data_IF_951586823350
#
_entry.id   IF_951586823350
#
_cell.length_a   1.000
_cell.length_b   1.000
_cell.length_c   1.000
_cell.angle_alpha   90.00
_cell.angle_beta   90.00
_cell.angle_gamma   90.00
#
_symmetry.space_group_name_H-M   'P 1'
#
loop_
_entity.id
_entity.type
_entity.pdbx_description
1 polymer ?
#
# COMPACT_ATOMS: atom_id res chain seq x y z
N UNK A 1 28.96 -10.86 -1.56
CA UNK A 1 27.42 -10.49 -1.86
C UNK A 1 26.98 -10.09 -0.95
N UNK A 2 26.19 -10.81 0.38
CA UNK A 2 25.46 -10.78 1.46
C UNK A 2 25.80 -9.99 2.39
N UNK A 3 27.17 -9.43 2.46
CA UNK A 3 27.70 -8.48 3.27
C UNK A 3 26.94 -7.19 3.47
N UNK A 4 26.52 -6.57 1.75
CA UNK A 4 26.00 -5.69 1.52
C UNK A 4 24.54 -5.62 1.56
N UNK A 5 23.93 -6.18 1.93
CA UNK A 5 22.26 -6.76 2.32
C UNK A 5 22.09 -6.46 3.81
N UNK A 6 22.48 -5.23 4.55
CA UNK A 6 21.98 -5.13 5.81
C UNK A 6 20.25 -5.16 6.30
N UNK A 7 20.20 -5.40 7.40
CA UNK A 7 18.79 -5.47 8.02
C UNK A 7 18.31 -7.11 7.69
N UNK A 8 17.07 -7.14 7.81
CA UNK A 8 16.55 -8.43 7.74
C UNK A 8 16.04 -9.19 6.92
N UNK A 9 16.81 -10.57 6.75
CA UNK A 9 17.47 -11.32 5.42
C UNK A 9 16.19 -11.60 4.87
N UNK A 10 15.42 -12.38 5.47
CA UNK A 10 13.75 -12.86 5.88
C UNK A 10 12.75 -11.80 4.93
N UNK A 11 12.75 -10.60 4.91
CA UNK A 11 12.03 -9.61 4.64
C UNK A 11 12.52 -9.30 3.23
N UNK A 12 13.69 -9.48 3.00
CA UNK A 12 14.30 -9.04 1.79
C UNK A 12 14.11 -10.08 1.00
N UNK A 13 14.00 -11.40 1.61
CA UNK A 13 13.59 -12.78 1.18
C UNK A 13 12.33 -12.81 0.18
N UNK A 14 10.82 -12.14 1.23
CA UNK A 14 9.88 -12.06 0.92
C UNK A 14 9.74 -11.48 -0.14
N UNK A 15 10.12 -10.17 -0.40
CA UNK A 15 9.93 -9.30 -1.08
C UNK A 15 10.70 -9.91 -2.64
N UNK A 16 11.91 -9.98 -2.52
CA UNK A 16 11.97 -10.73 -3.94
C UNK A 16 11.43 -11.84 -4.30
N UNK A 17 10.54 -12.81 -3.66
CA UNK A 17 10.04 -13.48 -4.06
C UNK A 17 8.56 -13.41 -4.63
N UNK A 18 7.85 -12.14 -3.84
CA UNK A 18 6.78 -11.81 -4.58
C UNK A 18 6.98 -10.90 -5.91
N UNK A 19 8.15 -10.34 -5.85
CA UNK A 19 8.31 -10.09 -7.41
C UNK A 19 8.96 -10.49 -8.34
N UNK A 20 9.55 -12.07 -7.84
CA UNK A 20 10.42 -13.25 -9.22
C UNK A 20 8.48 -13.60 -9.19
N UNK A 21 7.77 -13.91 -8.50
CA UNK A 21 6.61 -14.67 -8.18
C UNK A 21 5.55 -14.08 -9.28
N UNK A 22 5.25 -12.42 -9.20
CA UNK A 22 4.15 -11.03 -10.24
C UNK A 22 5.09 -11.65 -11.63
N UNK A 23 6.10 -11.68 -12.25
CA UNK A 23 6.26 -11.96 -13.52
C UNK A 23 5.46 -12.62 -14.79
N UNK A 24 5.26 -13.91 -13.78
CA UNK A 24 4.29 -14.79 -14.54
C UNK A 24 2.60 -14.01 -14.31
N UNK A 25 2.28 -13.93 -13.58
CA UNK A 25 1.09 -13.28 -13.65
C UNK A 25 0.88 -12.17 -14.35
N UNK A 26 1.87 -11.41 -14.91
CA UNK A 26 1.47 -10.05 -15.05
C UNK A 26 1.76 -9.92 -16.60
N UNK A 27 2.73 -11.18 -16.84
CA UNK A 27 3.12 -11.28 -18.75
C UNK A 27 1.48 -12.15 -18.97
N UNK A 28 1.12 -13.12 -18.33
CA UNK A 28 -0.77 -13.90 -18.87
C UNK A 28 -1.54 -12.28 -18.76
N UNK A 29 -1.47 -12.00 -17.43
CA UNK A 29 -2.52 -11.19 -17.79
C UNK A 29 -2.43 -9.45 -18.29
N UNK A 30 -1.39 -9.32 -19.12
CA UNK A 30 -1.14 -8.13 -20.15
C UNK A 30 -1.28 -8.51 -21.62
N UNK A 31 -1.81 -9.92 -21.94
CA UNK A 31 -1.97 -10.38 -23.21
C UNK A 31 -3.88 -9.76 -23.56
N UNK A 32 -4.08 -9.27 -22.57
CA UNK A 32 -5.51 -8.70 -22.69
C UNK A 32 -5.38 -7.29 -23.17
N UNK A 33 -4.14 -6.67 -22.79
CA UNK A 33 -3.96 -5.06 -23.35
C UNK A 33 -3.52 -5.20 -24.86
N UNK A 34 -2.94 -6.16 -25.23
CA UNK A 34 -2.31 -6.47 -26.32
C UNK A 34 -4.16 -7.38 -27.30
N UNK A 35 -4.38 -7.82 -27.56
CA UNK A 35 -4.64 -8.68 -28.14
C UNK A 35 -6.48 -7.77 -28.13
N UNK A 36 -6.87 -7.60 -27.06
CA UNK A 36 -8.38 -6.82 -26.92
C UNK A 36 -8.22 -5.47 -27.05
N UNK A 37 -7.55 -4.34 -26.53
CA UNK A 37 -6.99 -3.09 -26.55
C UNK A 37 -6.58 -3.01 -27.56
N UNK A 38 -5.34 -3.73 -28.22
CA UNK A 38 -4.62 -3.43 -29.65
C UNK A 38 -3.46 -2.61 -28.78
N UNK A 39 -3.32 -2.50 -27.85
CA UNK A 39 -1.97 -1.97 -27.60
C UNK A 39 -0.58 -2.38 -26.94
N UNK A 40 1.02 -2.19 -27.53
CA UNK A 40 2.09 -2.76 -27.39
C UNK A 40 2.03 -4.24 -28.17
N UNK A 41 2.84 -4.61 -26.74
CA UNK A 41 3.10 -6.01 -27.01
C UNK A 41 3.16 -6.71 -25.42
N UNK A 42 2.89 -8.43 -25.88
CA UNK A 42 2.84 -9.07 -24.30
C UNK A 42 4.58 -8.48 -23.51
N UNK A 43 6.04 -8.81 -24.82
CA UNK A 43 6.75 -8.23 -24.11
C UNK A 43 7.37 -7.01 -23.67
N UNK A 44 6.78 -6.14 -24.06
CA UNK A 44 6.89 -4.39 -24.02
C UNK A 44 6.16 -4.35 -22.54
N UNK A 45 5.11 -4.73 -22.13
CA UNK A 45 4.05 -5.25 -20.12
C UNK A 45 5.55 -6.00 -19.66
N UNK A 46 5.86 -6.59 -19.98
CA UNK A 46 6.94 -7.80 -19.33
C UNK A 46 8.36 -6.75 -18.94
N UNK A 47 9.22 -6.57 -19.84
CA UNK A 47 9.96 -5.38 -20.00
C UNK A 47 9.94 -3.98 -19.29
N UNK A 48 8.86 -4.06 -19.30
CA UNK A 48 8.10 -2.12 -18.59
C UNK A 48 8.40 -3.05 -17.01
N UNK A 49 6.95 -4.19 -17.03
CA UNK A 49 7.49 -4.31 -15.40
C UNK A 49 8.50 -5.07 -14.58
N UNK A 50 9.51 -5.39 -15.69
CA UNK A 50 10.99 -5.91 -14.78
C UNK A 50 11.44 -4.78 -14.68
N UNK A 51 11.59 -3.24 -15.89
CA UNK A 51 12.60 -2.01 -15.41
C UNK A 51 11.82 -1.68 -13.63
N UNK A 52 10.42 -1.70 -13.88
CA UNK A 52 10.09 -0.95 -12.54
C UNK A 52 9.96 -1.65 -11.46
N UNK A 53 10.11 -3.21 -11.27
CA UNK A 53 10.60 -3.52 -10.21
C UNK A 53 12.09 -3.07 -9.90
N UNK A 54 12.84 -3.93 -10.96
CA UNK A 54 14.64 -3.39 -10.80
C UNK A 54 14.74 -2.00 -10.32
N UNK A 55 14.30 -0.98 -10.82
CA UNK A 55 13.88 0.27 -10.33
C UNK A 55 13.89 0.54 -8.77
N UNK A 56 12.77 -0.20 -8.68
CA UNK A 56 12.27 -0.57 -7.30
C UNK A 56 13.15 -0.65 -6.34
N UNK A 57 13.90 -1.98 -6.39
CA UNK A 57 15.05 -2.78 -5.95
C UNK A 57 16.26 -1.55 -5.59
N UNK A 58 16.32 -0.67 -6.52
CA UNK A 58 17.52 -0.62 -6.35
C UNK A 58 17.31 0.98 -5.28
N UNK A 59 16.21 1.73 -5.21
CA UNK A 59 15.47 2.71 -4.60
C UNK A 59 15.33 1.61 -3.20
N UNK A 60 14.87 0.89 -2.90
CA UNK A 60 14.73 0.12 -1.85
C UNK A 60 16.52 -0.32 -1.28
N UNK A 61 17.11 -0.43 -1.84
CA UNK A 61 18.46 -0.60 -1.67
C UNK A 61 19.52 0.14 -1.37
N UNK A 62 19.13 1.33 -2.27
CA UNK A 62 19.82 2.80 -1.56
C UNK A 62 19.03 3.23 -0.27
N UNK A 63 18.11 3.70 -0.59
CA UNK A 63 17.22 3.73 1.02
C UNK A 63 17.43 3.05 2.41
N UNK A 64 17.91 1.75 2.29
CA UNK A 64 18.18 1.13 3.42
C UNK A 64 19.62 1.55 3.96
N UNK A 65 20.15 2.01 3.43
CA UNK A 65 21.46 2.54 3.54
C UNK A 65 21.24 3.49 4.16
N UNK A 66 20.39 4.26 4.29
CA UNK A 66 19.86 6.05 4.83
C UNK A 66 19.99 5.63 6.29
N UNK A 67 20.35 6.06 7.23
CA UNK A 67 20.12 5.66 8.89
C UNK A 67 18.87 6.42 8.50
N UNK A 68 17.42 5.64 9.70
CA UNK A 68 16.15 5.99 9.92
C UNK A 68 16.31 6.99 10.15
N UNK A 69 16.81 7.68 11.43
CA UNK A 69 16.40 9.06 11.71
C UNK A 69 16.00 10.26 10.98
N UNK A 70 17.05 10.05 9.79
CA UNK A 70 16.73 11.27 8.95
C UNK A 70 15.38 11.54 8.32
N UNK A 71 15.20 10.56 8.32
CA UNK A 71 13.79 10.10 7.65
C UNK A 71 12.86 11.51 8.41
N UNK A 72 12.69 11.32 9.61
CA UNK A 72 11.89 12.39 10.71
C UNK A 72 12.03 13.92 10.14
N UNK A 73 13.30 14.46 9.77
CA UNK A 73 13.19 15.71 9.05
C UNK A 73 12.83 15.86 7.61
N UNK A 74 13.01 14.85 6.85
CA UNK A 74 12.50 14.28 5.40
C UNK A 74 10.88 14.86 5.24
N UNK A 75 10.24 13.88 6.32
CA UNK A 75 9.00 14.47 6.78
C UNK A 75 7.94 15.17 6.87
N UNK A 76 8.96 16.07 7.73
CA UNK A 76 8.50 17.58 8.02
C UNK A 76 8.60 18.39 6.84
N UNK A 77 9.72 18.30 6.13
CA UNK A 77 10.11 19.11 4.64
C UNK A 77 9.06 18.95 3.48
N UNK A 78 8.48 17.53 3.74
CA UNK A 78 7.98 17.00 2.75
C UNK A 78 6.65 17.05 2.60
N UNK A 79 6.17 16.80 3.82
CA UNK A 79 4.66 17.03 3.94
C UNK A 79 3.95 18.49 3.38
N UNK A 80 3.91 19.74 3.61
CA UNK A 80 3.74 20.53 2.40
C UNK A 80 4.04 20.69 1.10
N UNK A 81 5.65 20.20 0.99
CA UNK A 81 5.05 20.02 -1.08
C UNK A 81 4.29 18.73 -1.03
N UNK A 82 3.71 17.65 -0.41
CA UNK A 82 3.03 16.67 -0.54
C UNK A 82 1.46 17.00 -0.72
N UNK A 83 0.93 18.46 0.40
CA UNK A 83 -0.12 18.45 -0.01
C UNK A 83 -0.30 19.66 -1.17
N UNK A 84 0.73 20.36 -1.65
CA UNK A 84 0.55 20.93 -2.73
C UNK A 84 0.26 19.87 -4.12
N UNK A 85 1.01 19.01 -4.03
CA UNK A 85 1.02 17.64 -4.59
C UNK A 85 -0.34 17.16 -5.08
N UNK A 86 -0.82 17.31 -3.71
CA UNK A 86 -2.36 16.37 -3.88
C UNK A 86 -3.35 17.52 -4.53
N UNK A 87 -2.88 18.83 -3.95
CA UNK A 87 -3.95 20.02 -4.15
C UNK A 87 -3.96 20.15 -6.26
N UNK A 88 -2.62 20.27 -6.50
CA UNK A 88 -2.51 20.21 -7.75
C UNK A 88 -3.22 18.85 -8.73
N UNK A 89 -2.90 17.73 -8.03
CA UNK A 89 -3.47 16.64 -8.64
C UNK A 89 -5.32 16.63 -8.56
N UNK A 90 -5.97 17.40 -7.64
CA UNK A 90 -7.36 17.51 -7.61
C UNK A 90 -7.56 18.21 -8.26
N UNK A 91 -7.22 19.60 -8.98
CA UNK A 91 -7.37 20.64 -9.67
C UNK A 91 -7.54 20.45 -11.04
N UNK A 92 -6.35 19.39 -11.41
CA UNK A 92 -6.02 19.03 -13.05
C UNK A 92 -7.28 17.99 -13.83
N UNK A 93 -8.50 17.49 -12.89
CA UNK A 93 -9.26 16.96 -13.85
C UNK A 93 -9.70 15.59 -14.76
N UNK A 94 -8.12 15.25 -15.00
CA UNK A 94 -7.73 14.69 -16.52
C UNK A 94 -8.28 13.39 -16.13
N UNK A 95 -9.14 12.59 -17.67
CA UNK A 95 -9.58 11.97 -17.61
C UNK A 95 -8.37 10.80 -18.21
N UNK A 96 -7.78 9.60 -18.03
CA UNK A 96 -6.90 9.02 -18.49
C UNK A 96 -7.19 7.72 -18.47
N UNK A 97 -7.12 6.80 -20.22
CA UNK A 97 -8.02 5.64 -20.27
C UNK A 97 -9.59 5.07 -19.87
N UNK A 98 -10.21 6.71 -19.81
CA UNK A 98 -11.60 6.25 -19.28
C UNK A 98 -11.74 6.73 -17.46
N UNK A 99 -10.99 6.49 -16.97
CA UNK A 99 -10.57 6.70 -15.51
C UNK A 99 -10.61 8.12 -15.48
N UNK A 100 -11.09 8.44 -14.71
CA UNK A 100 -11.20 9.48 -13.99
C UNK A 100 -9.82 9.92 -13.05
N UNK A 101 -8.85 10.51 -13.86
CA UNK A 101 -7.26 10.23 -13.39
C UNK A 101 -6.90 11.78 -12.77
N UNK A 102 -7.45 12.06 -11.37
CA UNK A 102 -7.43 13.22 -10.69
C UNK A 102 -6.63 12.31 -9.58
N UNK A 103 -5.67 11.45 -9.74
CA UNK A 103 -4.83 10.66 -9.15
C UNK A 103 -3.87 10.53 -9.76
N UNK A 104 -3.38 10.76 -10.71
CA UNK A 104 -2.35 10.14 -11.66
C UNK A 104 -1.56 11.87 -12.08
N UNK A 105 -0.08 12.14 -11.85
CA UNK A 105 0.63 13.11 -12.39
C UNK A 105 0.97 12.64 -14.09
N UNK A 106 0.88 12.71 -14.69
CA UNK A 106 1.88 12.29 -15.90
C UNK A 106 3.12 13.44 -16.26
N UNK A 107 4.18 12.52 -15.70
CA UNK A 107 5.95 12.98 -16.10
C UNK A 107 5.93 13.25 -17.55
N UNK A 108 6.42 14.12 -18.29
CA UNK A 108 6.28 14.12 -19.61
C UNK A 108 7.03 13.30 -20.25
N UNK A 109 8.62 13.52 -19.74
CA UNK A 109 9.47 13.06 -20.26
C UNK A 109 9.46 12.09 -20.03
N UNK A 110 8.89 11.18 -19.35
CA UNK A 110 9.19 9.62 -19.26
C UNK A 110 7.95 8.99 -19.37
N UNK A 111 6.92 9.22 -19.60
CA UNK A 111 5.24 9.04 -20.07
C UNK A 111 4.63 8.06 -18.91
N UNK A 112 5.39 8.56 -17.69
CA UNK A 112 5.36 7.17 -16.69
C UNK A 112 4.05 8.29 -15.71
N UNK A 113 3.12 7.61 -15.40
CA UNK A 113 2.01 8.43 -14.47
C UNK A 113 2.51 7.67 -12.81
N UNK A 114 2.37 9.07 -12.35
CA UNK A 114 2.98 9.01 -10.99
C UNK A 114 1.71 9.52 -10.05
N UNK A 115 1.44 8.85 -8.99
CA UNK A 115 0.27 8.87 -7.94
C UNK A 115 0.91 9.30 -6.73
N UNK A 116 0.37 10.08 -6.98
CA UNK A 116 0.30 11.22 -5.65
C UNK A 116 0.18 11.46 -4.18
N UNK A 117 -1.12 10.24 -4.34
CA UNK A 117 -1.20 9.33 -2.98
C UNK A 117 -0.91 8.60 -2.47
N UNK A 118 -0.17 7.98 -2.97
CA UNK A 118 0.83 6.85 -2.44
C UNK A 118 1.77 7.61 -1.93
N UNK A 119 3.14 8.50 -2.47
CA UNK A 119 3.69 9.45 -1.56
C UNK A 119 2.97 9.74 -0.17
N UNK A 120 1.85 10.69 -0.54
CA UNK A 120 1.15 11.37 0.44
C UNK A 120 1.43 10.11 1.77
N UNK A 121 0.72 8.97 1.33
CA UNK A 121 0.54 7.98 2.32
C UNK A 121 2.23 7.48 3.45
N UNK A 122 2.93 7.49 2.59
CA UNK A 122 4.76 7.32 3.06
C UNK A 122 5.10 8.51 4.18
N UNK A 123 4.79 9.53 3.29
CA UNK A 123 5.53 10.79 3.90
C UNK A 123 4.70 11.21 5.41
N UNK A 124 2.99 10.92 4.87
CA UNK A 124 2.37 11.04 6.42
C UNK A 124 2.72 10.19 7.35
N UNK A 125 2.74 8.90 6.85
CA UNK A 125 3.16 7.68 8.51
C UNK A 125 4.13 8.43 8.85
N UNK A 126 5.62 8.12 7.69
CA UNK A 126 6.59 8.98 8.73
C UNK A 126 6.69 10.37 9.81
N UNK A 127 5.65 10.91 9.14
CA UNK A 127 5.50 11.94 9.75
C UNK A 127 4.36 11.88 11.55
N UNK A 128 3.71 10.86 11.45
CA UNK A 128 2.91 10.90 12.03
C UNK A 128 3.78 10.00 12.89
N UNK A 129 4.34 9.26 12.86
CA UNK A 129 5.26 8.52 13.99
C UNK A 129 6.79 9.36 14.56
N UNK A 130 6.83 10.12 13.77
CA UNK A 130 8.16 10.89 14.63
C UNK A 130 7.15 12.22 15.38
N UNK A 131 5.96 12.71 15.32
CA UNK A 131 5.40 13.57 16.09
C UNK A 131 5.00 12.86 17.19
N UNK A 132 4.11 11.35 17.15
CA UNK A 132 4.17 10.54 18.32
C UNK A 132 5.18 10.32 19.36
N UNK A 133 6.48 10.33 18.77
CA UNK A 133 7.49 9.63 19.27
C UNK A 133 8.17 10.77 20.15
N UNK A 134 7.99 11.98 19.80
CA UNK A 134 8.66 13.37 20.58
C UNK A 134 7.62 12.75 21.54
N UNK A 135 6.34 12.63 22.02
CA UNK A 135 5.65 12.95 23.00
C UNK A 135 5.76 12.22 24.47
N UNK A 136 6.87 10.89 23.82
CA UNK A 136 7.60 9.66 24.67
C UNK A 136 6.49 9.17 25.73
N UNK A 137 6.41 8.96 26.79
CA UNK A 137 5.29 8.77 27.95
C UNK A 137 4.06 9.59 28.02
N UNK A 138 4.73 10.90 27.74
CA UNK A 138 3.32 11.43 27.59
C UNK A 138 2.08 11.47 27.81
N UNK A 139 0.83 11.04 27.85
CA UNK A 139 -0.69 10.72 27.56
C UNK A 139 -0.64 11.49 26.64
N UNK A 140 -1.11 11.84 25.17
CA UNK A 140 -0.85 12.66 23.98
C UNK A 140 -2.64 13.17 24.38
N UNK A 141 -2.87 14.02 24.73
CA UNK A 141 -4.33 14.72 24.99
C UNK A 141 -5.15 15.14 23.67
N UNK A 142 -6.06 15.56 22.82
CA UNK A 142 -6.31 15.23 21.67
C UNK A 142 -6.48 17.03 21.25
N UNK A 143 -6.53 17.95 22.51
CA UNK A 143 -6.18 19.33 22.33
C UNK A 143 -4.68 19.54 22.22
N UNK A 144 -4.06 19.11 22.77
CA UNK A 144 -2.39 19.73 22.76
C UNK A 144 -1.89 19.02 21.25
N UNK A 145 -2.97 17.78 20.37
CA UNK A 145 -1.90 17.10 19.33
C UNK A 145 -2.93 17.91 18.09
N UNK A 146 -4.10 18.18 18.03
CA UNK A 146 -5.07 18.79 17.40
C UNK A 146 -4.37 19.46 16.07
N UNK A 147 -3.60 20.43 16.50
CA UNK A 147 -2.63 21.13 14.94
C UNK A 147 -1.48 20.22 14.60
N UNK A 148 -0.66 19.83 15.44
CA UNK A 148 0.69 19.06 14.81
C UNK A 148 0.10 17.68 14.23
N UNK A 149 -1.27 16.96 14.63
CA UNK A 149 -1.06 15.81 14.31
C UNK A 149 -2.48 15.61 13.68
N UNK A 150 -3.51 16.00 13.80
CA UNK A 150 -5.18 15.85 13.73
C UNK A 150 -5.25 16.53 11.79
N UNK A 151 -4.58 17.84 12.33
CA UNK A 151 -4.85 18.95 10.81
C UNK A 151 -4.34 17.99 9.64
N UNK A 152 -2.89 18.06 10.02
CA UNK A 152 -2.19 17.58 8.71
C UNK A 152 -3.09 16.17 8.21
N UNK A 153 -3.27 15.36 9.14
CA UNK A 153 -3.89 14.09 8.86
C UNK A 153 -5.19 14.01 7.91
N UNK A 154 -6.07 15.01 8.89
CA UNK A 154 -7.40 15.20 7.86
C UNK A 154 -7.28 16.36 7.09
N UNK A 155 -6.35 16.58 6.68
CA UNK A 155 -6.17 17.99 4.98
C UNK A 155 -5.86 16.59 4.35
N UNK A 156 -4.91 15.69 4.64
CA UNK A 156 -4.57 14.73 3.31
C UNK A 156 -5.80 13.50 3.28
N UNK A 157 -5.95 13.41 4.10
CA UNK A 157 -7.41 12.27 4.03
C UNK A 157 -8.02 12.98 3.21
N UNK A 158 -8.79 13.98 3.88
CA UNK A 158 -9.90 14.81 2.96
C UNK A 158 -9.53 15.48 1.24
N UNK A 159 -8.29 16.05 1.28
CA UNK A 159 -7.85 15.35 -0.49
C UNK A 159 -7.25 14.42 -1.02
N UNK A 160 -7.21 13.03 -0.58
CA UNK A 160 -7.42 11.66 -1.05
C UNK A 160 -8.87 10.84 -0.92
N UNK A 161 -9.67 11.28 -0.47
CA UNK A 161 -11.18 11.46 -0.02
C UNK A 161 -12.11 11.17 -1.30
N UNK A 162 -11.67 12.26 -1.80
CA UNK A 162 -12.43 12.64 -2.99
C UNK A 162 -12.30 11.49 -4.26
N UNK A 163 -10.80 11.27 -4.60
CA UNK A 163 -10.08 10.56 -5.72
C UNK A 163 -10.07 9.23 -5.65
N UNK A 164 -9.78 8.70 -4.18
CA UNK A 164 -9.57 7.42 -3.79
C UNK A 164 -9.98 7.45 -2.29
N UNK A 165 -11.21 6.85 -2.32
CA UNK A 165 -11.60 6.63 -0.95
C UNK A 165 -11.58 5.26 0.21
N UNK A 166 -10.84 3.96 -0.70
CA UNK A 166 -9.91 3.34 -0.12
C UNK A 166 -8.85 3.66 0.45
N UNK A 167 -8.01 4.13 -0.23
CA UNK A 167 -6.31 4.82 0.44
C UNK A 167 -6.81 5.42 1.71
N UNK A 168 -7.79 6.67 1.04
CA UNK A 168 -8.37 7.11 2.32
C UNK A 168 -8.63 6.62 3.79
N UNK A 169 -9.40 5.70 3.79
CA UNK A 169 -9.82 4.83 4.64
C UNK A 169 -8.58 3.94 5.41
N UNK A 170 -7.86 3.12 4.36
CA UNK A 170 -6.30 2.81 5.00
C UNK A 170 -5.84 4.01 5.52
N UNK A 171 -5.62 4.77 5.10
CA UNK A 171 -4.62 5.97 5.70
C UNK A 171 -4.82 6.15 6.87
N UNK A 172 -6.19 6.67 7.30
CA UNK A 172 -6.91 7.20 8.62
C UNK A 172 -7.15 5.73 9.44
N UNK A 173 -7.14 4.83 9.15
CA UNK A 173 -7.29 3.66 10.49
C UNK A 173 -5.73 2.77 10.51
N UNK A 174 -4.75 3.24 9.56
CA UNK A 174 -3.23 3.22 9.63
C UNK A 174 -2.68 4.44 11.16
N UNK A 175 -3.44 5.94 11.04
CA UNK A 175 -3.25 6.73 11.84
C UNK A 175 -3.77 6.31 13.27
N UNK A 176 -4.99 5.71 13.16
CA UNK A 176 -5.72 5.02 14.42
C UNK A 176 -4.70 4.51 14.91
N UNK A 177 -4.05 3.15 14.31
CA UNK A 177 -3.75 2.02 15.19
C UNK A 177 -2.09 2.63 15.45
N UNK A 178 -1.40 3.17 14.90
CA UNK A 178 -0.19 3.78 15.37
C UNK A 178 -0.08 4.99 16.32
N UNK A 179 -1.53 5.69 16.82
CA UNK A 179 -1.83 6.20 17.62
C UNK A 179 -2.05 5.87 18.68
N UNK A 180 -2.76 4.38 18.89
CA UNK A 180 -3.04 3.72 19.94
C UNK A 180 -1.83 2.96 20.36
N UNK A 181 -1.14 2.69 19.41
CA UNK A 181 0.31 1.64 19.82
C UNK A 181 1.35 2.88 20.76
N UNK A 182 1.21 4.12 20.22
CA UNK A 182 1.49 5.06 21.14
C UNK A 182 1.61 5.80 22.61
N UNK A 183 0.31 5.21 22.97
CA UNK A 183 -0.43 5.53 23.79
C UNK A 183 -1.13 6.50 24.23
N UNK A 184 -1.89 6.61 23.26
CA UNK A 184 -3.48 7.65 23.05
C UNK A 184 -4.52 6.85 23.53
N UNK A 185 -5.28 7.75 24.19
CA UNK A 185 -6.40 7.06 25.01
C UNK A 185 -7.48 6.67 24.04
N UNK A 186 -8.28 5.26 24.52
CA UNK A 186 -8.88 4.64 23.41
C UNK A 186 -10.28 5.72 23.40
N UNK A 187 -10.53 6.07 24.37
CA UNK A 187 -11.74 7.28 24.58
C UNK A 187 -12.16 8.24 23.52
N UNK A 188 -10.73 9.28 23.48
CA UNK A 188 -10.64 9.89 22.22
C UNK A 188 -10.43 9.39 20.59
N UNK A 189 -9.61 8.01 20.44
CA UNK A 189 -9.88 7.35 19.76
C UNK A 189 -11.43 7.29 18.79
N UNK A 190 -12.33 6.63 19.60
CA UNK A 190 -13.60 6.49 19.46
C UNK A 190 -13.94 7.77 18.86
N UNK A 191 -13.88 9.01 20.21
CA UNK A 191 -14.71 10.03 19.31
C UNK A 191 -13.89 10.40 18.32
N UNK A 192 -12.90 10.37 17.91
CA UNK A 192 -12.48 10.63 16.24
C UNK A 192 -13.44 9.73 15.44
N UNK A 193 -13.30 8.64 15.71
CA UNK A 193 -13.95 7.44 14.97
C UNK A 193 -15.49 8.11 14.54
N UNK A 194 -16.37 8.23 15.86
CA UNK A 194 -17.50 8.90 15.78
C UNK A 194 -17.42 10.29 15.03
N UNK A 195 -17.06 11.37 15.02
CA UNK A 195 -16.97 12.55 15.01
C UNK A 195 -16.79 12.06 12.84
N UNK A 196 -15.58 11.30 12.83
CA UNK A 196 -15.50 11.13 11.59
C UNK A 196 -16.41 10.70 10.63
N UNK A 197 -17.19 9.47 11.32
CA UNK A 197 -18.19 8.65 10.50
C UNK A 197 -19.57 9.45 10.64
N UNK A 198 -19.56 10.45 11.40
CA UNK A 198 -20.99 11.65 11.66
C UNK A 198 -20.79 12.65 10.02
N UNK A 199 -19.36 13.03 9.64
CA UNK A 199 -19.15 13.78 9.23
C UNK A 199 -19.20 13.15 7.40
N UNK A 200 -18.46 11.82 7.34
CA UNK A 200 -18.86 10.88 6.23
C UNK A 200 -20.11 10.48 5.81
N UNK A 201 -21.05 10.75 7.02
CA UNK A 201 -22.63 10.28 6.61
C UNK A 201 -22.95 11.42 5.83
N UNK A 202 -22.82 12.68 7.19
CA UNK A 202 -23.33 14.09 6.58
C UNK A 202 -23.00 14.66 5.05
N UNK A 203 -22.14 14.12 4.82
CA UNK A 203 -21.06 14.28 3.41
C UNK A 203 -22.11 13.71 2.38
N UNK A 204 -22.61 11.82 2.54
CA UNK A 204 -22.99 11.35 1.82
C UNK A 204 -24.76 11.82 1.82
N UNK A 205 -25.31 12.76 2.75
CA UNK A 205 -26.53 12.97 2.69
C UNK A 205 -26.37 14.35 2.10
N UNK A 206 -25.55 14.61 2.43
CA UNK A 206 -25.57 16.21 0.86
C UNK A 206 -25.55 15.98 -0.33
N UNK A 207 -24.86 14.55 -0.66
CA UNK A 207 -24.31 14.73 -1.78
C UNK A 207 -25.70 13.95 -2.35
N UNK A 208 -26.49 13.21 -1.46
CA UNK A 208 -27.69 12.58 -2.13
C UNK A 208 -28.71 14.07 -2.49
N UNK A 209 -29.09 15.11 -1.19
CA UNK A 209 -29.58 16.41 -1.49
C UNK A 209 -29.37 16.91 -2.91
N UNK A 210 -27.66 16.79 -3.77
CA UNK A 210 -27.31 18.16 -4.35
C UNK A 210 -26.66 17.30 -5.13
N UNK A 211 -26.68 16.17 -5.78
CA UNK A 211 -26.27 15.79 -7.49
C UNK A 211 -25.72 16.64 -7.98
N UNK A 212 -26.47 17.85 -8.45
CA UNK A 212 -25.73 18.09 -9.35
C UNK A 212 -24.42 19.19 -8.94
N UNK A 213 -24.25 19.26 -7.41
CA UNK A 213 -23.10 20.14 -7.06
C UNK A 213 -21.82 19.59 -6.88
N UNK A 214 -21.87 18.23 -7.21
CA UNK A 214 -21.11 17.12 -7.00
C UNK A 214 -20.62 16.11 -8.29
N UNK A 215 -19.72 16.56 -9.32
CA UNK A 215 -19.28 15.85 -10.66
C UNK A 215 -19.14 14.24 -10.41
N UNK A 216 -19.83 13.90 -11.05
CA UNK A 216 -19.49 12.19 -11.78
C UNK A 216 -18.71 11.33 -10.43
N UNK A 217 -18.19 11.27 -9.60
CA UNK A 217 -17.39 10.21 -8.70
C UNK A 217 -18.14 9.50 -7.80
N UNK A 218 -19.26 10.89 -7.52
CA UNK A 218 -19.95 9.89 -5.73
C UNK A 218 -20.66 8.97 -6.18
N UNK A 219 -21.75 9.23 -7.39
CA UNK A 219 -22.17 8.65 -8.57
C UNK A 219 -21.39 6.91 -8.64
N UNK A 220 -20.13 6.87 -8.81
CA UNK A 220 -19.25 5.93 -8.68
C UNK A 220 -19.68 4.78 -6.96
N UNK A 221 -19.07 5.58 -6.54
CA UNK A 221 -19.26 5.40 -4.81
C UNK A 221 -20.77 5.05 -4.69
N UNK A 222 -21.80 5.71 -4.98
CA UNK A 222 -23.03 4.65 -4.73
C UNK A 222 -22.97 3.73 -5.27
N UNK A 223 -23.17 3.81 -6.80
CA UNK A 223 -23.02 2.86 -7.75
C UNK A 223 -22.00 1.62 -7.01
N UNK A 224 -21.13 1.97 -6.48
CA UNK A 224 -20.40 0.21 -6.31
C UNK A 224 -20.97 -0.11 -5.01
N UNK A 225 -21.39 0.35 -4.17
CA UNK A 225 -22.20 0.55 -2.91
C UNK A 225 -23.54 -0.47 -3.35
N UNK A 226 -24.22 0.29 -4.39
CA UNK A 226 -25.63 -0.46 -4.46
C UNK A 226 -25.67 -1.55 -5.22
N UNK A 227 -24.57 -1.74 -6.27
CA UNK A 227 -24.09 -2.81 -6.68
C UNK A 227 -23.86 -4.15 -6.18
N UNK A 228 -22.85 -3.52 -5.09
CA UNK A 228 -22.53 -4.94 -4.37
C UNK A 228 -24.01 -5.35 -3.31
N UNK A 229 -24.95 -4.48 -3.27
CA UNK A 229 -25.67 -5.06 -2.49
C UNK A 229 -26.90 -5.63 -3.11
N UNK A 230 -27.46 -5.09 -4.26
CA UNK A 230 -28.50 -5.42 -5.45
C UNK A 230 -28.28 -6.59 -6.36
N UNK A 231 -26.69 -6.31 -7.05
CA UNK A 231 -26.32 -7.08 -7.97
C UNK A 231 -26.78 -6.53 -8.99
N UNK A 232 -27.26 -5.48 -9.61
CA UNK A 232 -27.81 -4.73 -10.81
C UNK A 232 -27.00 -4.12 -11.76
N UNK A 233 -26.04 -4.12 -11.86
CA UNK A 233 -25.27 -2.89 -12.58
C UNK A 233 -24.69 -3.78 -13.59
N UNK A 234 -24.95 -3.33 -14.94
CA UNK A 234 -24.44 -4.30 -16.05
C UNK A 234 -22.48 -4.27 -15.81
N UNK A 235 -21.78 -3.18 -15.83
CA UNK A 235 -20.14 -2.97 -15.58
C UNK A 235 -19.57 -3.50 -15.02
N UNK A 236 -19.86 -3.69 -13.49
CA UNK A 236 -18.97 -3.54 -12.23
C UNK A 236 -19.60 -5.15 -12.34
N UNK A 237 -20.63 -5.45 -12.32
CA UNK A 237 -21.23 -7.12 -12.24
C UNK A 237 -20.23 -7.86 -13.62
N UNK A 238 -20.04 -7.39 -14.61
CA UNK A 238 -19.05 -7.92 -15.79
C UNK A 238 -17.65 -8.07 -15.07
N UNK A 239 -17.28 -7.35 -14.17
CA UNK A 239 -15.81 -7.46 -13.94
C UNK A 239 -15.98 -8.54 -12.39
N UNK A 240 -16.47 -8.47 -11.91
CA UNK A 240 -16.89 -9.40 -10.69
C UNK A 240 -17.40 -10.89 -11.20
N UNK A 241 -17.90 -10.64 -11.96
CA UNK A 241 -18.39 -12.40 -12.49
C UNK A 241 -17.53 -12.82 -13.24
N UNK A 242 -16.71 -11.87 -13.81
CA UNK A 242 -15.56 -12.64 -14.67
C UNK A 242 -14.10 -12.98 -13.72
N UNK A 243 -14.38 -12.46 -12.79
CA UNK A 243 -12.53 -12.87 -11.45
C UNK A 243 -13.84 -13.75 -11.22
N UNK A 244 -14.86 -14.04 -10.81
CA UNK A 244 -15.59 -15.08 -10.15
C UNK A 244 -15.46 -16.26 -10.90
N UNK A 245 -15.57 -16.23 -12.24
CA UNK A 245 -15.80 -17.62 -13.02
C UNK A 245 -14.25 -17.91 -13.14
N UNK A 246 -13.00 -17.01 -13.29
CA UNK A 246 -11.85 -17.47 -13.15
C UNK A 246 -11.31 -18.38 -11.64
N UNK A 247 -11.49 -17.68 -10.88
CA UNK A 247 -11.57 -18.52 -9.61
C UNK A 247 -11.57 -19.98 -9.52
N UNK A 248 -13.62 -19.86 -9.79
CA UNK A 248 -13.89 -20.94 -9.70
C UNK A 248 -13.45 -22.17 -11.09
N UNK A 249 -12.77 -21.37 -12.54
CA UNK A 249 -12.22 -22.14 -13.08
C UNK A 249 -10.92 -23.00 -13.22
N UNK A 250 -10.11 -22.21 -11.80
CA UNK A 250 -8.73 -22.59 -11.17
C UNK A 250 -8.72 -23.97 -10.43
N UNK A 251 -9.78 -24.00 -10.35
CA UNK A 251 -9.82 -25.52 -9.57
C UNK A 251 -9.35 -25.57 -7.62
N UNK A 252 -8.75 -26.34 -7.64
CA UNK A 252 -7.04 -26.67 -6.68
C UNK A 252 -5.69 -26.37 -7.13
N UNK A 253 -5.74 -26.84 -8.22
CA UNK A 253 -3.98 -27.25 -9.23
C UNK A 253 -4.03 -26.36 -10.11
N UNK A 254 -5.00 -25.04 -10.56
CA UNK A 254 -5.72 -24.41 -11.62
C UNK A 254 -5.56 -25.27 -12.93
N UNK A 255 -4.94 -23.93 -13.73
CA UNK A 255 -5.08 -24.18 -15.52
C UNK A 255 -3.77 -24.38 -15.81
N UNK A 256 -2.77 -24.08 -14.99
CA UNK A 256 -1.06 -23.98 -15.51
C UNK A 256 -0.89 -22.19 -16.09
N UNK A 257 0.69 -21.94 -15.66
CA UNK A 257 1.05 -20.60 -15.83
C UNK A 257 0.56 -20.33 -16.91
N UNK A 258 0.26 -19.25 -17.51
CA UNK A 258 -0.11 -18.38 -18.81
C UNK A 258 -1.35 -18.98 -19.50
N UNK A 259 -2.34 -19.89 -18.71
CA UNK A 259 -3.56 -20.56 -19.81
C UNK A 259 -4.79 -20.28 -19.31
N UNK A 260 -4.48 -19.29 -18.41
CA UNK A 260 -6.12 -18.11 -18.34
C UNK A 260 -6.41 -17.97 -18.96
N UNK A 261 -8.23 -18.09 -19.09
CA UNK A 261 -9.19 -18.43 -20.09
C UNK A 261 -9.51 -16.78 -19.67
N UNK A 262 -9.53 -16.42 -18.68
CA UNK A 262 -10.52 -15.05 -18.26
C UNK A 262 -9.59 -13.81 -18.47
N UNK A 263 -8.26 -14.05 -18.66
CA UNK A 263 -7.43 -12.88 -18.68
C UNK A 263 -7.53 -11.88 -19.87
N UNK A 264 -8.47 -12.44 -20.91
CA UNK A 264 -8.71 -11.60 -22.15
C UNK A 264 -10.39 -11.09 -21.81
N UNK A 265 -11.13 -11.35 -21.29
CA UNK A 265 -12.56 -10.59 -21.00
C UNK A 265 -12.67 -10.15 -19.91
N UNK A 266 -11.72 -10.27 -18.70
CA UNK A 266 -11.35 -9.77 -16.89
C UNK A 266 -10.92 -7.85 -17.73
N UNK A 267 -11.56 -6.59 -17.29
CA UNK A 267 -10.60 -5.49 -16.84
C UNK A 267 -10.01 -5.30 -16.40
N UNK A 268 -8.79 -4.94 -16.53
CA UNK A 268 -7.79 -4.52 -15.47
C UNK A 268 -7.40 -5.96 -14.65
N UNK A 269 -7.43 -7.28 -15.29
CA UNK A 269 -6.93 -8.43 -14.99
C UNK A 269 -5.33 -8.47 -14.41
N UNK A 270 -4.37 -7.53 -14.72
CA UNK A 270 -2.83 -7.06 -14.38
C UNK A 270 -2.77 -6.03 -13.54
N UNK A 271 -4.12 -5.54 -12.90
CA UNK A 271 -3.97 -4.38 -11.81
C UNK A 271 -4.94 -4.79 -11.02
N UNK A 272 -6.29 -4.41 -10.93
CA UNK A 272 -6.97 -5.21 -9.85
C UNK A 272 -7.58 -6.21 -9.58
N UNK A 273 -7.63 -6.99 -10.68
CA UNK A 273 -8.15 -8.40 -10.83
C UNK A 273 -6.56 -9.43 -10.83
N UNK A 274 -5.61 -9.01 -10.41
CA UNK A 274 -4.30 -9.91 -10.75
C UNK A 274 -4.82 -11.18 -9.94
N UNK A 275 -5.25 -11.12 -8.72
CA UNK A 275 -5.47 -12.21 -7.85
C UNK A 275 -6.43 -13.55 -8.62
N UNK A 276 -7.46 -12.93 -9.00
CA UNK A 276 -8.16 -13.81 -9.93
C UNK A 276 -7.85 -14.56 -10.92
N UNK A 277 -6.87 -14.00 -11.68
CA UNK A 277 -5.97 -14.53 -12.78
C UNK A 277 -4.87 -15.58 -11.99
N UNK A 278 -3.84 -15.20 -10.55
CA UNK A 278 -3.20 -16.26 -9.88
C UNK A 278 -4.07 -17.37 -9.40
N UNK A 279 -5.13 -17.46 -9.28
CA UNK A 279 -6.22 -18.71 -8.65
C UNK A 279 -6.45 -19.47 -9.80
N UNK A 280 -6.75 -18.51 -10.88
CA UNK A 280 -7.08 -19.23 -12.47
C UNK A 280 -6.08 -20.27 -12.74
N UNK A 281 -4.93 -19.66 -12.59
CA UNK A 281 -3.94 -20.46 -13.18
C UNK A 281 -3.10 -21.35 -11.92
N UNK A 282 -2.63 -21.06 -11.05
CA UNK A 282 -2.18 -21.89 -10.29
C UNK A 282 -3.24 -22.61 -9.15
N UNK A 283 -4.69 -22.40 -9.64
CA UNK A 283 -5.81 -22.94 -8.42
C UNK A 283 -5.24 -22.43 -6.92
N UNK A 284 -6.38 -22.98 -6.39
CA UNK A 284 -6.59 -22.39 -4.62
C UNK A 284 -5.54 -22.54 -4.10
N UNK A 285 -4.30 -23.37 -4.26
CA UNK A 285 -2.79 -23.68 -3.70
C UNK A 285 -2.24 -22.28 -4.10
N UNK A 286 -1.98 -21.64 -5.24
CA UNK A 286 -1.76 -20.67 -5.31
C UNK A 286 -2.16 -19.25 -4.91
N UNK A 287 -3.31 -19.40 -4.50
CA UNK A 287 -4.13 -18.33 -3.55
C UNK A 287 -4.00 -17.86 -2.84
N UNK A 288 -4.06 -19.59 -1.66
CA UNK A 288 -3.54 -19.50 -0.51
C UNK A 288 -2.57 -19.41 -0.10
N UNK A 289 -1.18 -19.68 -0.55
CA UNK A 289 0.29 -19.69 -0.86
C UNK A 289 0.47 -18.25 -0.95
N UNK A 290 -0.05 -17.44 -1.73
CA UNK A 290 -0.19 -16.07 -1.48
C UNK A 290 0.04 -15.39 -0.38
N UNK A 291 -1.85 -15.37 0.08
CA UNK A 291 -1.80 -15.10 1.22
C UNK A 291 -1.18 -15.77 2.19
N UNK A 292 -0.43 -16.65 2.09
CA UNK A 292 0.73 -17.02 3.46
C UNK A 292 1.66 -16.19 3.32
N UNK A 293 1.89 -15.91 2.15
CA UNK A 293 3.30 -14.68 2.02
C UNK A 293 3.40 -13.28 2.78
N UNK A 294 2.04 -13.28 2.20
CA UNK A 294 1.55 -12.02 2.74
C UNK A 294 1.17 -11.68 4.16
N UNK A 295 1.12 -12.77 5.02
CA UNK A 295 0.54 -12.86 6.34
C UNK A 295 2.09 -13.33 6.86
N UNK A 296 2.85 -13.89 6.29
CA UNK A 296 4.48 -13.92 6.53
C UNK A 296 4.78 -12.48 6.27
N UNK A 297 4.89 -11.75 5.14
CA UNK A 297 5.45 -10.39 5.26
C UNK A 297 4.08 -9.35 6.36
N UNK A 298 3.45 -9.51 7.26
CA UNK A 298 2.90 -8.76 8.04
C UNK A 298 3.68 -9.68 9.62
N UNK A 299 3.80 -10.78 9.53
CA UNK A 299 4.63 -11.18 11.04
C UNK A 299 6.00 -10.82 11.29
N UNK A 300 6.66 -10.62 9.95
CA UNK A 300 8.18 -10.37 10.11
C UNK A 300 8.00 -8.54 9.93
N UNK A 301 7.21 -7.70 9.56
CA UNK A 301 7.00 -6.45 10.06
C UNK A 301 6.37 -6.15 11.78
N UNK A 302 6.30 -7.21 12.44
CA UNK A 302 5.37 -6.82 13.38
C UNK A 302 6.75 -7.34 14.06
N UNK A 303 7.46 -8.49 13.97
CA UNK A 303 8.66 -8.85 14.85
C UNK A 303 9.68 -7.75 14.52
N UNK A 304 10.32 -7.27 13.41
CA UNK A 304 11.12 -6.06 13.15
C UNK A 304 10.53 -4.88 14.07
N UNK A 305 9.44 -4.63 14.22
CA UNK A 305 8.52 -3.70 15.21
C UNK A 305 8.80 -3.79 16.60
N UNK A 306 8.50 -5.26 17.17
CA UNK A 306 9.10 -5.56 18.64
C UNK A 306 10.22 -5.65 18.83
N UNK A 307 11.55 -5.57 17.90
CA UNK A 307 12.86 -5.76 18.13
C UNK A 307 13.72 -4.63 18.13
N UNK A 308 12.56 -3.55 17.68
CA UNK A 308 13.13 -1.89 17.41
C UNK A 308 13.28 -1.43 18.74
N UNK A 309 14.12 -0.95 19.29
CA UNK A 309 14.15 -0.14 20.55
C UNK A 309 13.94 1.12 21.04
N UNK A 310 13.73 2.03 19.80
CA UNK A 310 13.20 3.48 19.65
C UNK A 310 12.04 3.68 19.30
N UNK A 311 10.57 3.97 19.65
CA UNK A 311 9.43 4.69 19.53
C UNK A 311 9.24 5.27 18.35
N UNK A 312 10.59 6.11 17.91
CA UNK A 312 10.07 6.14 15.59
C UNK A 312 10.02 5.04 15.24
N UNK A 313 11.00 4.45 15.66
CA UNK A 313 11.29 3.31 14.64
C UNK A 313 9.96 2.31 14.79
N UNK A 314 9.49 1.47 15.93
CA UNK A 314 8.86 1.04 16.09
C UNK A 314 7.36 1.57 15.38
N UNK A 315 6.87 2.53 15.56
CA UNK A 315 5.65 3.21 14.96
C UNK A 315 5.83 3.58 13.75
N UNK A 316 7.15 3.87 12.98
CA UNK A 316 7.67 3.47 11.71
C UNK A 316 7.27 2.80 10.98
N UNK A 317 8.07 1.62 11.54
CA UNK A 317 7.82 0.33 10.45
C UNK A 317 6.30 -0.01 10.85
N UNK A 318 5.12 -0.04 11.76
CA UNK A 318 4.07 -0.14 11.61
C UNK A 318 3.55 0.31 10.55
N UNK A 319 3.56 1.98 10.87
CA UNK A 319 3.12 2.77 10.11
C UNK A 319 3.11 2.88 8.34
N UNK A 320 4.10 2.53 8.15
CA UNK A 320 4.85 1.77 6.34
C UNK A 320 4.27 0.99 6.27
N UNK A 321 4.12 -0.70 7.30
CA UNK A 321 4.24 -1.66 6.68
C UNK A 321 2.53 -2.21 6.64
N UNK A 322 1.84 -1.78 7.65
CA UNK A 322 0.05 -1.80 7.84
C UNK A 322 -0.71 -1.36 6.53
N UNK A 323 -0.30 -0.42 5.94
CA UNK A 323 -1.24 0.22 4.59
C UNK A 323 -1.03 -0.87 3.41
N UNK A 324 0.24 -1.62 3.30
CA UNK A 324 0.85 -2.69 2.12
C UNK A 324 -0.27 -3.82 2.56
N UNK A 325 0.17 -4.16 3.73
CA UNK A 325 -0.88 -5.22 4.25
C UNK A 325 -2.11 -5.33 3.89
N UNK A 326 -3.06 -4.16 4.36
CA UNK A 326 -3.88 -3.89 4.04
C UNK A 326 -4.79 -3.54 2.32
N UNK A 327 -3.70 -3.08 1.99
CA UNK A 327 -4.48 -2.89 0.39
C UNK A 327 -4.12 -4.26 -0.21
N UNK A 328 -3.05 -5.27 -0.10
CA UNK A 328 -3.33 -6.57 -0.26
C UNK A 328 -4.34 -7.60 0.11
N UNK A 329 -4.71 -7.21 1.64
CA UNK A 329 -5.67 -8.12 1.61
C UNK A 329 -7.20 -7.67 1.27
N UNK A 330 -7.10 -6.28 1.03
CA UNK A 330 -8.10 -5.34 0.16
C UNK A 330 -8.81 -5.83 -1.50
N UNK A 331 -7.49 -5.79 -1.88
CA UNK A 331 -7.05 -6.61 -3.48
C UNK A 331 -7.63 -8.19 -3.77
N UNK A 332 -7.35 -8.94 -2.59
CA UNK A 332 -7.79 -10.29 -2.66
C UNK A 332 -9.54 -10.27 -1.84
N UNK A 333 -9.52 -9.19 -1.13
CA UNK A 333 -11.05 -9.52 -0.76
C UNK A 333 -11.93 -8.99 -1.95
N UNK A 334 -12.19 -7.75 -2.65
CA UNK A 334 -12.46 -7.87 -3.86
C UNK A 334 -12.69 -8.53 -4.63
N UNK A 335 -11.79 -9.51 -5.34
CA UNK A 335 -10.97 -10.43 -6.13
C UNK A 335 -12.48 -11.25 -5.45
N UNK A 336 -13.03 -12.00 -4.54
CA UNK A 336 -13.34 -12.79 -4.12
C UNK A 336 -14.89 -12.29 -3.69
N UNK A 337 -15.05 -11.18 -3.97
CA UNK A 337 -16.08 -10.64 -3.49
C UNK A 337 -16.54 -10.16 -2.12
N UNK A 338 -15.88 -10.44 -1.25
CA UNK A 338 -16.05 -10.31 0.25
C UNK A 338 -16.23 -8.53 0.62
N UNK A 339 -15.33 -8.15 -0.54
CA UNK A 339 -15.67 -5.91 -0.41
C UNK A 339 -15.76 -5.86 -1.99
N UNK A 340 -16.81 -4.52 -1.75
CA UNK A 340 -16.96 -3.93 -3.07
C UNK A 340 -15.49 -3.62 -3.67
N UNK A 341 -16.05 -3.17 -5.27
CA UNK A 341 -14.70 -2.81 -5.84
C UNK A 341 -14.09 -1.22 -5.77
N UNK A 342 -12.71 -1.69 -5.29
CA UNK A 342 -12.22 -0.40 -4.74
C UNK A 342 -10.89 -0.01 -5.52
N UNK A 343 -10.40 -0.85 -6.69
CA UNK A 343 -9.42 0.02 -7.47
C UNK A 343 -8.16 0.04 -6.96
N UNK A 344 -7.67 -0.96 -5.69
CA UNK A 344 -6.46 -1.14 -5.13
C UNK A 344 -5.19 -2.17 -5.58
N UNK A 345 -4.38 -1.47 -6.07
CA UNK A 345 -3.54 -2.74 -6.75
C UNK A 345 -3.08 -4.25 -5.80
N UNK A 346 -2.41 -5.27 -5.61
CA UNK A 346 -1.68 -5.75 -5.19
C UNK A 346 -0.58 -5.66 -5.06
N UNK A 347 0.77 -5.42 -4.09
CA UNK A 347 1.29 -4.82 -3.61
C UNK A 347 2.54 -5.31 -4.71
N UNK A 348 3.43 -5.25 -4.92
CA UNK A 348 4.80 -5.80 -5.04
C UNK A 348 4.33 -6.99 -6.54
N UNK A 349 3.22 -7.26 -7.18
CA UNK A 349 2.65 -7.98 -7.98
C UNK A 349 1.63 -7.48 -9.01
N UNK A 350 0.72 -6.48 -8.50
CA UNK A 350 0.09 -6.07 -9.60
C UNK A 350 1.34 -5.01 -10.42
N UNK A 351 0.42 -4.69 -11.80
CA UNK A 351 1.44 -3.85 -12.65
C UNK A 351 1.08 -2.32 -12.04
N UNK A 352 1.46 -1.85 -11.31
CA UNK A 352 1.01 -1.02 -10.75
C UNK A 352 2.13 0.61 -10.69
N UNK A 353 3.16 0.71 -11.73
CA UNK A 353 3.88 1.55 -11.91
C UNK A 353 4.61 1.85 -10.79
N UNK A 354 4.56 3.15 -10.65
CA UNK A 354 5.31 4.19 -9.16
C UNK A 354 4.23 3.81 -7.86
N UNK A 355 3.33 2.66 -7.94
CA UNK A 355 3.21 2.09 -6.65
C UNK A 355 4.15 1.27 -6.13
N UNK A 356 4.46 0.53 -7.20
CA UNK A 356 5.89 -0.27 -6.96
C UNK A 356 6.86 -0.02 -5.80
N UNK A 357 7.34 1.22 -6.74
CA UNK A 357 8.06 2.23 -6.25
C UNK A 357 7.71 2.69 -4.83
N UNK A 358 7.10 3.29 -4.30
CA UNK A 358 6.08 3.55 -3.23
C UNK A 358 6.59 2.84 -1.77
N UNK A 359 6.33 1.41 -2.43
CA UNK A 359 5.96 0.30 -1.57
C UNK A 359 7.71 -0.17 -1.35
N UNK A 360 8.61 -0.16 -2.58
CA UNK A 360 9.95 -0.39 -2.35
C UNK A 360 10.84 0.41 -1.39
N UNK A 361 10.14 1.91 -1.19
CA UNK A 361 10.36 3.03 -0.78
C UNK A 361 10.33 2.29 0.39
N UNK A 362 9.30 2.61 1.11
CA UNK A 362 8.62 1.58 2.50
C UNK A 362 9.20 0.76 3.18
N UNK A 363 9.87 -0.19 2.46
CA UNK A 363 10.34 -1.21 2.70
C UNK A 363 11.63 -0.96 2.93
N UNK A 364 12.50 -0.31 1.74
CA UNK A 364 13.63 0.22 2.57
C UNK A 364 13.90 0.96 3.64
N UNK A 365 12.63 1.49 4.50
CA UNK A 365 12.83 2.60 5.15
C UNK A 365 12.90 1.58 6.63
N UNK A 366 11.66 0.88 6.33
CA UNK A 366 11.74 -0.82 7.49
C UNK A 366 12.75 -1.81 7.20
N UNK A 367 14.13 -1.47 6.03
CA UNK A 367 15.45 -2.26 6.03
C UNK A 367 16.17 -1.49 6.54
N UNK A 368 15.89 -0.12 6.78
CA UNK A 368 16.76 0.68 7.29
C UNK A 368 16.61 0.79 8.93
N UNK A 369 15.69 0.31 9.80
CA UNK A 369 15.02 0.61 10.81
C UNK A 369 15.71 -0.40 11.39
N UNK A 370 15.60 -1.82 10.48
CA UNK A 370 16.09 -3.03 11.24
C UNK A 370 17.20 -3.21 11.54
N UNK A 371 18.24 -2.50 10.01
CA UNK A 371 19.94 -2.82 9.82
C UNK A 371 20.06 -2.48 11.44
N UNK A 372 19.63 -1.18 11.72
CA UNK A 372 19.99 -0.72 12.97
C UNK A 372 20.17 -1.62 14.61
N UNK A 373 18.84 -2.56 14.11
CA UNK A 373 18.55 -3.51 15.44
C UNK A 373 19.43 -4.74 15.06
N UNK A 374 20.04 -4.75 14.13
CA UNK A 374 20.91 -6.26 14.11
C UNK A 374 22.64 -5.49 14.36
N UNK A 375 22.90 -4.58 14.13
CA UNK A 375 24.14 -3.97 14.58
C UNK A 375 24.54 -3.84 16.01
N UNK A 376 23.44 -3.34 16.91
CA UNK A 376 23.32 -3.41 18.49
C UNK A 376 23.46 -4.97 18.96
N UNK A 377 22.31 -5.46 18.32
CA UNK A 377 22.78 -7.12 19.00
C UNK A 377 23.79 -7.71 18.65
N UNK A 378 24.67 -7.05 17.58
CA UNK A 378 26.53 -8.14 17.38
C UNK A 378 27.26 -7.09 18.38
N UNK A 379 26.82 -5.13 18.81
CA UNK A 379 27.84 -4.92 19.43
C UNK A 379 27.44 -5.70 21.02
N UNK A 380 26.23 -6.11 21.23
CA UNK A 380 25.49 -6.62 22.56
C UNK A 380 26.07 -7.89 22.59
N UNK A 381 26.66 -8.82 21.84
CA UNK A 381 26.85 -10.35 21.70
C UNK A 381 28.45 -10.12 22.18
N UNK A 382 29.53 -8.88 21.18
CA UNK A 382 31.23 -8.75 21.61
C UNK A 382 31.13 -8.12 23.29
N UNK A 383 30.28 -7.25 23.42
CA UNK A 383 30.07 -7.11 24.61
C UNK A 383 30.68 -7.97 25.75
N UNK A 384 29.62 -8.88 25.77
CA UNK A 384 29.25 -10.15 26.92
C UNK A 384 29.64 -11.31 26.66
N UNK A 385 30.30 -11.20 24.91
CA UNK A 385 31.57 -12.68 24.75
C UNK A 385 32.63 -12.49 26.03
N UNK A 386 32.56 -13.75 27.01
CA UNK A 386 33.64 -14.43 27.62
C UNK A 386 35.23 -13.50 27.69
N UNK A 387 35.39 -13.67 26.19
CA UNK A 387 37.08 -13.73 25.75
C UNK A 387 37.07 -12.03 26.05
N UNK A 388 36.12 -11.50 25.39
CA UNK A 388 36.39 -9.86 25.62
C UNK A 388 36.42 -9.57 26.66
N UNK A 389 36.15 -9.77 27.75
CA UNK A 389 35.49 -9.58 29.32
C UNK A 389 36.79 -9.66 30.03
N UNK A 390 37.44 -10.87 29.53
CA UNK A 390 38.95 -12.14 30.13
C UNK A 390 40.19 -10.79 29.77
N UNK A 391 39.99 -10.27 28.28
CA UNK A 391 40.87 -9.42 27.98
C UNK A 391 41.38 -8.35 27.91
N UNK A 392 39.96 -7.79 29.17
CA UNK A 392 40.12 -6.29 29.78
C UNK A 392 40.63 -6.62 31.20
N UNK A 393 40.57 -7.40 31.81
CA UNK A 393 40.99 -8.01 33.17
C UNK A 393 42.38 -8.07 33.56
N UNK A 394 43.24 -8.48 32.16
CA UNK A 394 44.34 -8.62 32.41
C UNK A 394 45.27 -7.37 31.53
#
# INVERSE_FOLDING_TARGET
MFKALKGDRVLWGILALLAVFSFLPIFSASSNLVYVVGKGTPWGYFIKHFVILTVGFILMFSIHKIPFRYFKGISILMLPIVILLLIYTASQGTIIEGANASRWIKIPIVGLSFQTSTLASVILMIYVASYLSKLGYEKPTFKSSFFRLWVPVIIIVCLIFPSNLSTAVILFSTVLIISFIAGYSFMYLLNIIFGASVIAILFFLLIKAYPSAFPNRVDTWVNRIENFKTGKSKDNNYQVSRAKTAIVSGKIFGLGAGKSRMKNFLPQSSSDFIYAIIVEEFGLVGGIMLILIYLLLLFRIVVISYKTSSLFGKLTVIGLGIPIIFQAFINIGVSLQVLPVTGQNLPMISSGGTSAWMTCIAMGIILSVSAKNEVRYEENLDENNPINVLSETI
#
